data_IF_524577840545
#
_entry.id   IF_524577840545
#
_cell.length_a   1.000
_cell.length_b   1.000
_cell.length_c   1.000
_cell.angle_alpha   90.00
_cell.angle_beta   90.00
_cell.angle_gamma   90.00
#
_symmetry.space_group_name_H-M   'P 1'
#
loop_
_entity.id
_entity.type
_entity.pdbx_description
1 polymer ?
#
# COMPACT_ATOMS: atom_id res chain seq x y z
N UNK A 1 -7.09 -11.51 -20.57
CA UNK A 1 -6.43 -11.08 -20.04
C UNK A 1 -6.34 -13.11 -19.45
N UNK A 2 -5.03 -13.03 -19.05
CA UNK A 2 -4.82 -14.31 -18.48
C UNK A 2 -4.56 -14.40 -16.89
N UNK A 3 -5.28 -15.58 -16.40
CA UNK A 3 -5.01 -15.53 -14.89
C UNK A 3 -4.05 -15.11 -13.97
N UNK A 4 -2.71 -15.71 -14.79
CA UNK A 4 -1.55 -15.17 -14.28
C UNK A 4 -1.13 -13.71 -13.67
N UNK A 5 -1.34 -13.13 -15.46
CA UNK A 5 -1.44 -11.52 -15.57
C UNK A 5 -2.27 -11.06 -14.45
N UNK A 6 -3.56 -10.85 -13.66
CA UNK A 6 -4.38 -10.43 -13.22
C UNK A 6 -3.62 -10.66 -11.75
N UNK A 7 -3.04 -11.52 -11.21
CA UNK A 7 -2.64 -12.01 -10.28
C UNK A 7 -1.17 -11.23 -9.60
N UNK A 8 -0.31 -11.33 -11.08
CA UNK A 8 0.83 -10.21 -10.69
C UNK A 8 0.32 -9.13 -10.40
N UNK A 9 -0.67 -8.46 -11.50
CA UNK A 9 -1.21 -7.02 -11.24
C UNK A 9 -1.52 -6.50 -9.96
N UNK A 10 -2.01 -7.60 -9.15
CA UNK A 10 -2.51 -7.22 -7.81
C UNK A 10 -1.12 -7.39 -6.76
N UNK A 11 -0.44 -8.03 -7.11
CA UNK A 11 0.65 -8.09 -6.38
C UNK A 11 1.40 -6.77 -6.44
N UNK A 12 1.63 -6.78 -7.18
CA UNK A 12 2.58 -5.05 -7.05
C UNK A 12 2.26 -4.14 -6.21
N UNK A 13 0.77 -3.79 -6.57
CA UNK A 13 0.05 -2.72 -4.90
C UNK A 13 0.31 -3.24 -3.80
N UNK A 14 -0.06 -4.56 -3.23
CA UNK A 14 0.25 -5.36 -2.15
C UNK A 14 1.71 -5.08 -1.38
N UNK A 15 2.49 -4.82 -2.57
CA UNK A 15 4.04 -5.50 -2.64
C UNK A 15 4.48 -3.69 -1.97
N UNK A 16 3.95 -2.46 -2.58
CA UNK A 16 4.22 -1.09 -1.81
C UNK A 16 3.39 -0.67 -0.75
N UNK A 17 2.08 -1.79 -0.23
CA UNK A 17 1.35 -1.24 1.19
C UNK A 17 1.92 -2.04 2.39
N UNK A 18 3.09 -2.74 1.93
CA UNK A 18 4.02 -4.16 3.00
C UNK A 18 5.17 -2.57 2.84
N UNK A 19 5.76 -2.18 1.89
CA UNK A 19 6.87 -1.07 1.98
C UNK A 19 6.41 -0.19 2.62
N UNK A 20 5.21 0.55 2.52
CA UNK A 20 4.60 1.33 3.05
C UNK A 20 4.75 1.16 4.49
N UNK A 21 4.44 0.21 5.53
CA UNK A 21 4.55 -0.14 6.46
C UNK A 21 5.68 -0.33 7.18
N UNK A 22 6.70 -0.69 6.36
CA UNK A 22 8.28 -1.04 6.79
C UNK A 22 8.68 0.64 6.29
N UNK A 23 8.59 0.95 5.46
CA UNK A 23 9.39 2.45 5.34
C UNK A 23 7.91 3.66 5.56
N UNK A 24 7.67 3.88 6.62
CA UNK A 24 7.06 5.16 6.76
C UNK A 24 7.10 6.21 6.57
N UNK A 25 8.36 6.79 7.22
CA UNK A 25 8.88 7.91 6.61
C UNK A 25 9.15 8.11 5.19
N UNK A 26 9.67 7.26 4.62
CA UNK A 26 9.76 7.25 3.17
C UNK A 26 8.91 7.46 2.31
N UNK A 27 7.92 6.63 2.23
CA UNK A 27 6.80 6.77 2.13
C UNK A 27 5.34 8.31 1.75
N UNK A 28 5.30 8.66 3.43
CA UNK A 28 5.18 9.49 3.58
C UNK A 28 5.63 10.69 2.74
N UNK A 29 7.13 11.21 2.00
CA UNK A 29 8.06 11.91 1.59
C UNK A 29 8.02 11.43 0.09
N UNK A 30 7.40 10.21 -0.38
CA UNK A 30 7.70 10.27 -1.61
C UNK A 30 7.01 11.07 -2.84
N UNK A 31 7.50 11.41 -3.87
CA UNK A 31 7.37 12.80 -4.59
C UNK A 31 7.31 13.59 -3.89
N UNK A 32 7.36 14.07 -2.65
CA UNK A 32 7.17 15.51 -2.13
C UNK A 32 8.30 16.12 -1.73
N UNK A 33 9.53 15.20 -1.54
CA UNK A 33 10.90 15.79 -1.17
C UNK A 33 11.45 17.35 -1.25
N UNK A 34 11.39 17.36 -2.78
CA UNK A 34 11.83 18.10 -3.41
C UNK A 34 10.70 19.99 -3.60
N UNK A 35 10.01 19.54 -2.89
CA UNK A 35 8.86 20.96 -2.43
C UNK A 35 9.50 21.94 -0.77
N UNK A 36 10.65 20.75 -0.23
CA UNK A 36 10.40 21.48 1.13
C UNK A 36 12.08 22.06 0.24
N UNK A 37 12.45 23.19 1.44
CA UNK A 37 13.41 23.90 0.94
C UNK A 37 14.80 23.37 2.37
N UNK A 38 14.36 22.60 3.12
CA UNK A 38 14.81 21.79 4.22
C UNK A 38 14.54 20.04 4.03
N UNK A 39 15.32 19.01 4.99
CA UNK A 39 14.65 18.29 4.91
C UNK A 39 13.65 18.13 5.83
N UNK A 40 12.32 17.65 5.41
CA UNK A 40 10.98 17.56 6.47
C UNK A 40 11.16 16.62 7.67
N UNK A 41 10.94 17.53 8.79
CA UNK A 41 10.82 16.53 9.96
C UNK A 41 9.37 15.68 9.65
N UNK A 42 9.33 14.45 9.89
CA UNK A 42 7.80 13.94 10.45
C UNK A 42 7.57 13.84 11.37
N UNK A 43 6.58 14.07 11.82
CA UNK A 43 6.10 14.19 13.21
C UNK A 43 5.92 12.49 13.69
N UNK A 44 6.22 12.04 14.96
CA UNK A 44 6.09 10.17 15.37
C UNK A 44 4.50 10.12 15.10
N UNK A 45 3.21 11.11 15.31
CA UNK A 45 2.28 10.68 15.10
C UNK A 45 1.94 10.43 13.63
N UNK A 46 2.01 10.89 12.65
CA UNK A 46 1.84 10.75 10.90
C UNK A 46 2.43 9.43 10.93
N UNK A 47 3.93 9.35 11.45
CA UNK A 47 4.58 7.75 11.10
C UNK A 47 3.40 6.58 11.55
N UNK A 48 2.59 6.86 12.61
CA UNK A 48 2.23 6.01 13.80
C UNK A 48 1.02 5.54 13.26
N UNK A 49 0.18 7.17 12.24
CA UNK A 49 -1.04 6.91 11.51
C UNK A 49 -0.43 5.95 10.53
N UNK A 50 0.24 6.68 9.29
CA UNK A 50 0.38 6.01 8.12
C UNK A 50 0.75 4.01 8.32
N UNK A 51 1.74 3.79 9.29
CA UNK A 51 1.94 2.15 9.79
C UNK A 51 0.33 1.67 10.19
N UNK A 52 -0.52 2.56 10.87
CA UNK A 52 -1.79 1.67 11.54
C UNK A 52 -2.60 1.61 10.27
N UNK A 53 -2.62 2.45 8.91
CA UNK A 53 -3.57 2.34 7.96
C UNK A 53 -3.00 1.50 7.20
N UNK A 54 -1.57 1.44 6.74
CA UNK A 54 -0.68 0.36 6.09
C UNK A 54 -1.41 -0.70 6.85
N UNK A 55 -1.78 -1.49 7.86
CA UNK A 55 -1.44 -2.22 8.64
C UNK A 55 -2.96 -3.10 7.98
N UNK A 56 -3.70 -1.95 8.47
CA UNK A 56 -5.09 -2.02 8.03
C UNK A 56 -5.28 -2.53 6.48
N UNK A 57 -5.17 -2.10 5.85
CA UNK A 57 -4.71 -2.63 4.43
C UNK A 57 -4.35 -3.51 4.12
N UNK A 58 -2.97 -3.72 4.71
CA UNK A 58 -2.80 -5.33 4.20
C UNK A 58 -3.70 -6.79 4.70
N UNK A 59 -4.08 -6.17 5.62
CA UNK A 59 -4.95 -7.40 6.23
C UNK A 59 -6.57 -7.06 5.17
N UNK A 60 -7.26 -6.12 4.94
CA UNK A 60 -8.00 -5.96 4.01
C UNK A 60 -7.90 -5.95 2.53
N UNK A 61 -6.77 -5.39 2.35
CA UNK A 61 -6.68 -5.97 0.58
C UNK A 61 -6.42 -7.13 0.10
N UNK A 62 -5.74 -8.30 0.61
CA UNK A 62 -6.14 -10.30 0.16
C UNK A 62 -7.51 -10.32 0.56
N UNK A 63 -8.21 -9.85 1.45
CA UNK A 63 -9.73 -10.00 1.72
C UNK A 63 -10.56 -9.66 0.51
N UNK A 64 -10.17 -8.03 -0.02
CA UNK A 64 -11.17 -7.94 -1.17
C UNK A 64 -11.01 -8.72 -2.54
N UNK A 65 -9.60 -8.76 -2.77
CA UNK A 65 -9.27 -9.53 -3.67
C UNK A 65 -9.67 -10.73 -4.07
N UNK A 66 -9.39 -11.53 -2.82
CA UNK A 66 -10.76 -13.29 -2.99
C UNK A 66 -11.96 -12.63 -3.37
N UNK A 67 -13.07 -12.07 -2.60
CA UNK A 67 -13.71 -11.85 -2.89
C UNK A 67 -14.18 -11.40 -4.29
N UNK A 68 -13.42 -10.61 -5.05
CA UNK A 68 -13.53 -9.72 -6.06
C UNK A 68 -13.14 -11.32 -7.28
N UNK A 69 -12.38 -12.09 -6.74
CA UNK A 69 -11.71 -13.26 -8.00
C UNK A 69 -12.65 -14.14 -7.54
N UNK A 70 -13.35 -14.75 -6.83
CA UNK A 70 -14.96 -15.70 -6.53
C UNK A 70 -15.74 -15.09 -7.66
N UNK A 71 -16.01 -13.78 -6.79
CA UNK A 71 -17.43 -13.16 -7.83
C UNK A 71 -17.15 -13.51 -9.20
N UNK A 72 -15.82 -13.32 -10.16
CA UNK A 72 -15.62 -12.83 -11.26
C UNK A 72 -15.55 -14.52 -11.96
N UNK A 73 -14.96 -15.48 -10.92
CA UNK A 73 -15.12 -16.95 -11.37
C UNK A 73 -16.67 -17.84 -11.18
N UNK A 74 -17.36 -17.06 -10.22
CA UNK A 74 -18.71 -17.79 -10.18
C UNK A 74 -19.49 -17.27 -11.29
N UNK A 75 -19.76 -16.00 -11.86
CA UNK A 75 -20.25 -15.88 -12.87
C UNK A 75 -19.93 -16.35 -14.61
#
# INVERSE_FOLDING_TARGET
>A
MDWITIIITLLIPYGIIIWIYLNPKESLLMGRRGIYKEEPEITESAIRNMKAKALITIIVYPIVNIIFFVYMFSL
#
